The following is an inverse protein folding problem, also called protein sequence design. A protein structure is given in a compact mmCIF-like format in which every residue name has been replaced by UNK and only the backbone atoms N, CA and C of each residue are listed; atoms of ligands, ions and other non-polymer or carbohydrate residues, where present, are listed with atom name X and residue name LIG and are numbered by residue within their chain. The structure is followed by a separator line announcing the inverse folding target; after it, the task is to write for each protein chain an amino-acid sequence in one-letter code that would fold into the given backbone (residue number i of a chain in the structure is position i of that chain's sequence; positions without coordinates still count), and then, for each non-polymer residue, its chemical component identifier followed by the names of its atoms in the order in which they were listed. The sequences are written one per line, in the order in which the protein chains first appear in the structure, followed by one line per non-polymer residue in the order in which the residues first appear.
data_IF_765651259404
#
_entry.id   IF_765651259404
#
_cell.length_a   1.000
_cell.length_b   1.000
_cell.length_c   1.000
_cell.angle_alpha   90.00
_cell.angle_beta   90.00
_cell.angle_gamma   90.00
#
_symmetry.space_group_name_H-M   'P 1'
#
loop_
_entity.id
_entity.type
_entity.pdbx_description
1 polymer ?
#
# COMPACT_ATOMS: atom_id res chain seq x y z
N UNK A 1 11.83 -5.50 9.66
CA UNK A 1 11.33 -6.18 8.20
C UNK A 1 11.07 -5.16 7.46
N UNK A 2 11.51 -3.90 7.38
CA UNK A 2 10.68 -2.63 6.63
C UNK A 2 12.01 -2.32 5.91
N UNK A 3 13.20 -2.46 5.10
CA UNK A 3 14.50 -2.07 4.58
C UNK A 3 13.75 -2.62 2.84
N UNK A 4 13.30 -3.63 2.50
CA UNK A 4 13.15 -4.38 1.19
C UNK A 4 12.27 -3.56 0.29
N UNK A 5 10.92 -3.09 0.75
CA UNK A 5 9.81 -2.67 0.31
C UNK A 5 9.66 -1.39 -0.62
N UNK A 6 11.12 -0.50 -0.22
CA UNK A 6 11.11 0.72 -0.94
C UNK A 6 11.92 0.29 -2.33
N UNK A 7 13.04 -0.71 -2.48
CA UNK A 7 13.50 -0.41 -3.29
C UNK A 7 13.11 -1.16 -5.02
N UNK A 8 11.39 -1.39 -4.99
CA UNK A 8 10.75 -1.65 -6.36
C UNK A 8 10.03 -0.52 -6.94
N UNK A 9 10.51 0.68 -6.12
CA UNK A 9 10.66 2.02 -6.52
C UNK A 9 11.64 2.44 -7.39
N UNK A 10 12.48 1.71 -8.41
CA UNK A 10 13.18 2.23 -8.70
C UNK A 10 13.33 3.84 -9.37
N UNK A 11 14.04 4.55 -8.75
CA UNK A 11 14.40 5.78 -8.75
C UNK A 11 13.85 6.50 -10.08
N UNK A 12 12.72 7.06 -10.09
CA UNK A 12 12.50 8.09 -11.34
C UNK A 12 13.27 8.96 -11.53
N UNK A 13 14.46 9.07 -12.52
CA UNK A 13 15.36 10.04 -12.06
C UNK A 13 15.39 11.56 -11.74
N UNK A 14 14.05 11.88 -12.15
CA UNK A 14 14.18 13.46 -12.28
C UNK A 14 13.36 13.74 -11.16
N UNK A 15 12.32 13.01 -10.37
CA UNK A 15 11.42 12.93 -8.93
C UNK A 15 9.89 13.72 -9.52
N UNK A 16 9.34 13.65 -11.07
CA UNK A 16 8.31 14.04 -11.36
C UNK A 16 7.35 13.40 -11.16
N UNK A 17 5.92 13.70 -10.59
CA UNK A 17 5.11 12.61 -10.10
C UNK A 17 4.66 12.43 -10.91
N UNK A 18 4.28 10.93 -11.45
CA UNK A 18 4.16 10.30 -12.43
C UNK A 18 2.20 9.86 -12.66
N UNK A 19 2.64 10.27 -14.12
CA UNK A 19 1.14 10.27 -14.36
C UNK A 19 0.62 8.56 -14.76
N UNK A 20 -0.34 8.11 -13.46
CA UNK A 20 -0.56 7.04 -13.63
C UNK A 20 -1.91 6.86 -14.64
N UNK A 21 -2.61 7.51 -14.61
CA UNK A 21 -3.56 7.55 -16.28
C UNK A 21 -2.80 6.76 -17.71
N UNK A 22 -2.03 7.43 -18.04
CA UNK A 22 -0.77 7.20 -18.80
C UNK A 22 -0.52 5.65 -18.92
N UNK A 23 0.01 5.62 -17.42
CA UNK A 23 0.80 4.10 -17.53
C UNK A 23 0.29 3.08 -17.57
N UNK A 24 -1.10 3.08 -16.96
CA UNK A 24 -2.08 1.84 -16.59
C UNK A 24 -3.56 2.37 -16.33
N UNK A 25 -3.91 3.32 -16.90
CA UNK A 25 -5.26 4.00 -16.88
C UNK A 25 -5.67 4.23 -15.75
N UNK A 26 -4.93 4.86 -14.68
CA UNK A 26 -5.24 5.03 -13.37
C UNK A 26 -5.21 3.56 -12.28
N UNK A 27 -5.18 2.45 -12.48
CA UNK A 27 -5.08 1.32 -11.49
C UNK A 27 -4.14 1.41 -10.72
N UNK A 28 -4.25 1.24 -9.34
CA UNK A 28 -3.20 0.77 -8.46
C UNK A 28 -2.26 -0.13 -9.24
N UNK A 29 -0.75 0.15 -9.72
CA UNK A 29 0.41 -0.96 -10.31
C UNK A 29 -0.43 -2.52 -9.83
N UNK A 30 -0.99 -2.64 -8.20
CA UNK A 30 -0.82 -3.29 -7.48
C UNK A 30 -1.91 -3.55 -6.17
N UNK A 31 -2.76 -4.44 -6.15
CA UNK A 31 -3.69 -3.86 -5.03
C UNK A 31 -2.76 -4.16 -3.43
N UNK A 32 -3.46 -2.93 -3.40
CA UNK A 32 -2.54 -2.25 -1.47
C UNK A 32 -3.53 -1.78 -1.00
N UNK A 33 -3.13 -2.24 0.38
CA UNK A 33 -4.01 -1.86 1.54
C UNK A 33 -3.22 -0.67 2.48
N UNK A 34 -3.73 -0.01 3.01
CA UNK A 34 -2.92 0.15 4.01
C UNK A 34 -4.08 0.88 5.52
N UNK A 35 -3.70 0.52 7.14
CA UNK A 35 -4.08 1.16 8.03
C UNK A 35 -3.24 2.08 8.85
N UNK A 36 -3.96 3.66 8.82
CA UNK A 36 -2.96 4.03 9.73
C UNK A 36 -4.33 4.22 10.93
N UNK A 37 -3.70 4.65 12.28
CA UNK A 37 -4.12 5.18 13.13
C UNK A 37 -4.46 6.55 13.20
N UNK A 38 -4.84 7.26 13.91
CA UNK A 38 -5.49 8.60 14.25
C UNK A 38 -4.25 9.44 14.43
N UNK A 39 -2.93 9.08 14.58
CA UNK A 39 -1.98 9.53 14.73
C UNK A 39 -1.12 9.85 12.98
N UNK A 40 -1.89 9.42 12.25
CA UNK A 40 -1.45 9.02 10.91
C UNK A 40 -0.01 7.90 10.61
N UNK A 41 -0.03 7.24 11.93
CA UNK A 41 0.90 6.16 11.92
C UNK A 41 0.74 4.85 11.00
N UNK A 42 1.55 4.38 9.67
CA UNK A 42 0.76 3.00 9.52
C UNK A 42 0.98 2.14 10.62
N UNK A 43 -0.22 1.53 10.84
CA UNK A 43 0.01 0.42 11.83
C UNK A 43 -0.38 -0.90 10.87
N UNK A 44 -0.91 -1.05 9.52
CA UNK A 44 -1.00 -2.19 8.33
C UNK A 44 -0.52 -1.69 7.26
N UNK A 45 0.21 -2.37 6.25
CA UNK A 45 0.68 -2.54 4.83
C UNK A 45 0.57 -3.92 4.13
N UNK A 46 -0.01 -3.67 3.45
CA UNK A 46 -0.39 -4.85 2.35
C UNK A 46 -0.20 -4.42 0.61
N UNK A 47 0.29 -5.18 0.15
CA UNK A 47 1.11 -4.96 -1.51
C UNK A 47 1.07 -6.29 -2.04
N UNK A 48 0.85 -6.79 -3.15
CA UNK A 48 0.74 -7.80 -4.19
C UNK A 48 0.06 -7.96 -5.27
N UNK A 49 2.00 -8.09 -5.89
CA UNK A 49 2.02 -8.00 -7.32
C UNK A 49 1.11 -9.26 -8.24
N UNK A 50 0.25 -10.19 -7.33
CA UNK A 50 -1.12 -10.37 -8.46
C UNK A 50 -2.15 -10.39 -8.08
N UNK A 51 -2.55 -9.77 -9.01
CA UNK A 51 -3.73 -8.80 -9.01
C UNK A 51 -5.27 -9.11 -8.46
N UNK A 52 -4.87 -10.92 -8.87
CA UNK A 52 -6.57 -11.67 -8.17
C UNK A 52 -6.67 -12.06 -6.99
N UNK A 53 -5.55 -11.85 -6.25
CA UNK A 53 -5.40 -12.19 -4.38
C UNK A 53 -5.43 -10.34 -4.32
N UNK A 54 -6.15 -10.49 -2.71
CA UNK A 54 -6.55 -9.73 -2.18
C UNK A 54 -6.29 -9.92 -0.68
N UNK A 55 -6.31 -8.85 -0.02
CA UNK A 55 -6.12 -8.74 1.92
C UNK A 55 -7.45 -9.21 1.92
N UNK A 56 -7.85 -10.45 2.57
CA UNK A 56 -8.66 -10.86 3.31
C UNK A 56 -9.89 -9.57 4.25
N UNK A 57 -10.47 -9.69 4.02
CA UNK A 57 -11.69 -8.92 4.92
C UNK A 57 -11.31 -8.65 6.43
N UNK A 58 -11.63 -9.93 6.98
CA UNK A 58 -11.36 -10.19 8.62
C UNK A 58 -9.99 -10.06 8.61
N UNK A 59 -8.40 -9.75 7.93
CA UNK A 59 -7.57 -9.19 7.90
C UNK A 59 -7.64 -7.97 8.54
N UNK A 60 -8.11 -7.17 7.25
CA UNK A 60 -8.32 -5.91 7.80
C UNK A 60 -8.84 -5.26 8.56
N UNK A 61 -9.97 -6.08 9.16
CA UNK A 61 -11.32 -5.34 9.95
C UNK A 61 -10.29 -5.31 11.40
N UNK A 62 -9.44 -7.34 11.31
CA UNK A 62 -9.08 -6.73 12.67
C UNK A 62 -7.73 -5.91 12.79
N UNK A 63 -7.03 -5.59 11.78
CA UNK A 63 -5.96 -4.45 11.76
C UNK A 63 -6.20 -2.99 12.03
N UNK A 64 -7.44 -3.05 11.74
CA UNK A 64 -8.53 -1.45 11.94
C UNK A 64 -8.64 -1.50 13.53
N UNK A 65 -8.90 -2.52 13.35
CA UNK A 65 -9.24 -2.53 15.50
C UNK A 65 -8.24 -2.26 16.07
N UNK A 66 -7.19 -3.35 16.04
CA UNK A 66 -5.89 -3.41 16.06
C UNK A 66 -5.14 -1.61 16.61
N UNK A 67 -5.60 -0.71 15.36
CA UNK A 67 -5.27 0.75 14.82
C UNK A 67 -5.50 1.70 15.70
N UNK A 68 -7.10 1.32 16.33
CA UNK A 68 -7.40 2.03 17.28
C UNK A 68 -7.41 1.82 18.78
N UNK A 69 -7.11 0.70 18.91
CA UNK A 69 -6.39 0.48 20.33
C UNK A 69 -5.37 0.88 20.54
N UNK A 70 -5.34 1.90 21.69
CA UNK A 70 -4.17 2.97 21.82
C UNK A 70 -3.04 1.63 22.16
#
# INVERSE_FOLDING_TARGET
VVKEYIQHVKEIPDGRAFDMEKRNGGFLVTPSAFILDTTGTIRFAYANDNYTVRASQDALLKAAKEALAK
#
